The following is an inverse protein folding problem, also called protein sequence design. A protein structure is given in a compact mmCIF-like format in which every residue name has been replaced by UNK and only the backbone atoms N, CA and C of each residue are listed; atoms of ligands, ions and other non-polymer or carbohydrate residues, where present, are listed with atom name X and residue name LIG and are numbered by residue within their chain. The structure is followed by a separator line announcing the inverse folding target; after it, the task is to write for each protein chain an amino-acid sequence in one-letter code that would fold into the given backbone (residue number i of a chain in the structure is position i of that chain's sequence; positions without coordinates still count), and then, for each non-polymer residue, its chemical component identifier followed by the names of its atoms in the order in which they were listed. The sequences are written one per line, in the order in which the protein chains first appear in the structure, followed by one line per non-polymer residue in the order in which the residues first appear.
data_IF_338418861236
#
_entry.id   IF_338418861236
#
_cell.length_a   1.000
_cell.length_b   1.000
_cell.length_c   1.000
_cell.angle_alpha   90.00
_cell.angle_beta   90.00
_cell.angle_gamma   90.00
#
_symmetry.space_group_name_H-M   'P 1'
#
loop_
_entity.id
_entity.type
_entity.pdbx_description
1 polymer ?
#
# COMPACT_ATOMS: atom_id res chain seq x y z
N UNK A 1 32.85 -3.29 -0.97
CA UNK A 1 31.71 -3.55 -1.13
C UNK A 1 30.80 -3.25 -0.18
N UNK A 2 29.85 -3.17 -0.48
CA UNK A 2 28.58 -2.61 0.79
C UNK A 2 27.61 -4.05 1.21
N UNK A 3 28.33 -4.90 1.95
CA UNK A 3 26.98 -6.48 1.95
C UNK A 3 26.17 -5.42 2.76
N UNK A 4 24.47 -6.38 2.69
CA UNK A 4 23.72 -6.13 3.95
C UNK A 4 24.33 -6.21 5.31
N UNK A 5 23.64 -5.19 6.18
CA UNK A 5 24.11 -5.57 7.67
C UNK A 5 23.50 -6.52 8.24
N UNK A 6 24.17 -7.35 8.92
CA UNK A 6 23.57 -8.66 9.57
C UNK A 6 22.42 -8.28 10.13
N UNK A 7 22.13 -6.99 11.07
CA UNK A 7 20.88 -6.64 11.75
C UNK A 7 19.68 -6.00 10.81
N UNK A 8 19.72 -6.05 9.75
CA UNK A 8 18.55 -5.91 8.78
C UNK A 8 17.83 -6.90 7.94
N UNK A 9 18.95 -7.85 8.13
CA UNK A 9 18.17 -9.24 7.72
C UNK A 9 16.80 -9.67 7.73
N UNK A 10 16.60 -9.79 9.24
CA UNK A 10 15.02 -10.16 9.37
C UNK A 10 14.09 -8.91 8.51
N UNK A 11 14.36 -7.47 8.60
CA UNK A 11 13.53 -6.57 8.05
C UNK A 11 13.73 -6.80 6.75
N UNK A 12 14.38 -7.29 5.72
CA UNK A 12 14.48 -7.33 4.26
C UNK A 12 13.10 -9.04 3.75
N UNK A 13 13.18 -9.91 4.97
CA UNK A 13 12.88 -11.11 4.85
C UNK A 13 11.41 -10.34 5.50
N UNK A 14 10.81 -9.64 6.20
CA UNK A 14 9.54 -8.96 6.33
C UNK A 14 8.82 -8.57 4.95
N UNK A 15 10.10 -7.66 4.81
CA UNK A 15 9.41 -7.27 2.94
C UNK A 15 8.89 -8.41 2.01
N UNK A 16 10.16 -9.05 1.86
CA UNK A 16 10.48 -10.40 0.98
C UNK A 16 8.64 -11.04 1.00
N UNK A 17 8.24 -11.11 1.99
CA UNK A 17 6.91 -12.14 2.37
C UNK A 17 5.75 -11.65 1.62
N UNK A 18 5.63 -10.43 1.20
CA UNK A 18 4.67 -9.23 0.29
C UNK A 18 5.58 -9.42 -1.16
N UNK A 19 6.72 -8.32 -0.77
CA UNK A 19 7.54 -8.51 -2.46
C UNK A 19 8.43 -9.52 -2.86
N UNK A 20 7.75 -10.44 -3.51
CA UNK A 20 9.23 -11.43 -3.65
C UNK A 20 10.03 -11.05 -5.08
N UNK A 21 11.41 -11.06 -4.55
CA UNK A 21 12.53 -10.52 -5.03
C UNK A 21 12.66 -8.79 -4.67
N UNK A 22 12.56 -8.75 -3.13
CA UNK A 22 13.33 -7.60 -2.80
C UNK A 22 14.91 -8.06 -1.84
N UNK A 23 15.35 -7.12 -2.59
CA UNK A 23 16.43 -7.64 -1.51
C UNK A 23 17.63 -6.61 -1.18
N UNK A 24 16.57 -5.31 -0.80
CA UNK A 24 17.27 -4.08 -0.15
C UNK A 24 17.59 -3.37 -1.26
N UNK A 25 18.47 -2.22 -1.09
CA UNK A 25 19.31 -1.57 -2.24
C UNK A 25 20.49 -1.55 -1.93
N UNK A 26 21.22 -2.76 -2.43
CA UNK A 26 22.22 -3.58 -3.23
C UNK A 26 22.46 -2.50 -4.42
N UNK A 27 24.19 -2.32 -4.81
CA UNK A 27 24.77 -1.66 -5.91
C UNK A 27 24.29 -2.38 -7.29
N UNK A 28 23.01 -2.07 -8.07
CA UNK A 28 22.83 -2.40 -9.34
C UNK A 28 21.45 -2.56 -9.30
N UNK A 29 20.84 -2.55 -8.14
CA UNK A 29 19.33 -3.02 -7.80
C UNK A 29 17.98 -2.04 -7.18
N UNK A 30 19.28 -0.82 -6.82
CA UNK A 30 17.97 0.62 -6.30
C UNK A 30 17.10 1.18 -6.92
N UNK A 31 17.42 0.92 -8.30
CA UNK A 31 16.04 1.49 -8.86
C UNK A 31 14.84 0.57 -8.78
N UNK A 32 15.50 -0.81 -9.67
CA UNK A 32 14.44 -1.70 -9.24
C UNK A 32 13.74 -1.77 -8.29
N UNK A 33 14.42 -2.00 -6.85
CA UNK A 33 13.92 -1.76 -5.31
C UNK A 33 12.92 -0.73 -4.78
N UNK A 34 13.20 -0.12 -5.29
CA UNK A 34 12.45 1.41 -5.02
C UNK A 34 11.43 1.50 -5.74
N UNK A 35 11.30 1.12 -7.09
CA UNK A 35 10.07 1.00 -7.97
C UNK A 35 9.35 -0.14 -7.89
N UNK A 36 9.66 -1.70 -7.23
CA UNK A 36 8.89 -2.55 -6.71
C UNK A 36 7.83 -1.92 -5.42
N UNK A 37 8.51 -1.00 -4.53
CA UNK A 37 7.88 -0.63 -3.34
C UNK A 37 7.05 0.47 -3.97
N UNK A 38 7.20 1.27 -4.93
CA UNK A 38 5.94 2.19 -5.08
C UNK A 38 4.84 1.32 -5.79
N UNK A 39 5.43 0.49 -6.98
CA UNK A 39 4.65 -0.51 -7.60
C UNK A 39 3.63 -0.84 -6.22
N UNK A 40 4.06 -1.33 -5.23
CA UNK A 40 3.46 -2.38 -4.30
C UNK A 40 2.30 -1.26 -3.14
N UNK A 41 2.68 -0.70 -3.24
CA UNK A 41 1.78 0.91 -2.95
C UNK A 41 0.76 1.27 -3.91
N UNK A 42 0.91 1.43 -5.18
CA UNK A 42 0.04 2.16 -6.00
C UNK A 42 -1.10 0.69 -6.11
N UNK A 43 -0.35 -1.09 -6.14
CA UNK A 43 -1.37 -1.98 -6.23
C UNK A 43 -2.40 -1.56 -4.71
N UNK A 44 -1.66 -1.93 -3.56
CA UNK A 44 -2.49 -1.73 -2.31
C UNK A 44 -3.45 -0.96 -2.89
N UNK A 45 -3.27 0.63 -2.50
CA UNK A 45 -4.21 1.57 -2.77
C UNK A 45 -5.23 1.06 -3.71
N UNK A 46 -4.80 0.67 -4.83
CA UNK A 46 -5.85 0.44 -5.69
C UNK A 46 -6.87 -1.16 -5.27
N UNK A 47 -6.49 -2.06 -4.26
CA UNK A 47 -7.32 -2.17 -4.02
C UNK A 47 -8.38 -2.11 -2.35
N UNK A 48 -8.08 -1.10 -1.79
CA UNK A 48 -8.17 -0.14 -0.68
C UNK A 48 -9.50 0.48 -1.48
N UNK A 49 -9.35 1.18 -2.52
CA UNK A 49 -10.15 1.69 -3.53
C UNK A 49 -11.52 0.69 -4.09
N UNK A 50 -11.34 -0.52 -4.33
CA UNK A 50 -12.01 -1.47 -4.68
C UNK A 50 -13.10 -2.35 -4.05
N UNK A 51 -12.39 -1.76 -2.40
CA UNK A 51 -13.24 -2.41 -1.26
C UNK A 51 -14.03 -1.52 -0.93
N UNK A 52 -13.77 -0.37 -0.80
CA UNK A 52 -14.16 0.96 -0.37
C UNK A 52 -15.46 1.37 -1.73
N UNK A 53 -15.28 1.01 -3.13
CA UNK A 53 -16.20 1.10 -3.78
C UNK A 53 -17.49 0.25 -3.78
N UNK A 54 -17.16 -0.77 -3.18
CA UNK A 54 -18.01 -1.50 -2.76
C UNK A 54 -18.76 -1.04 -1.44
N UNK A 55 -18.23 -0.78 -0.35
CA UNK A 55 -18.72 -0.13 0.08
C UNK A 55 -19.83 0.84 0.19
N UNK A 56 -19.30 2.08 -0.91
CA UNK A 56 -19.88 3.20 -1.15
C UNK A 56 -21.44 2.65 -1.75
N UNK A 57 -21.45 1.54 -3.06
CA UNK A 57 -22.36 1.26 -3.61
C UNK A 57 -23.47 0.73 -3.13
N UNK A 58 -22.79 -0.26 -2.30
CA UNK A 58 -23.99 -0.52 -1.05
C UNK A 58 -24.86 0.04 -0.33
N UNK A 59 -23.73 1.12 0.81
CA UNK A 59 -24.36 2.00 1.65
C UNK A 59 -25.28 2.78 0.97
N UNK A 60 -24.55 3.53 -0.13
CA UNK A 60 -25.92 4.58 -1.03
C UNK A 60 -27.05 3.64 -1.46
N UNK A 61 -26.95 2.77 -1.98
CA UNK A 61 -28.37 1.59 -2.07
C UNK A 61 -28.91 1.74 -1.27
N UNK A 62 -28.55 1.71 0.09
CA UNK A 62 -29.47 1.44 1.28
C UNK A 62 -29.64 2.98 2.16
N UNK A 63 -29.38 4.17 1.29
CA UNK A 63 -29.42 4.95 1.53
C UNK A 63 -28.94 5.49 3.22
N UNK A 64 -27.95 4.35 3.21
CA UNK A 64 -26.77 5.35 4.36
C UNK A 64 -25.67 6.18 4.24
N UNK A 65 -25.73 7.51 4.06
CA UNK A 65 -25.40 8.41 3.29
C UNK A 65 -24.30 8.90 3.92
N UNK A 66 -23.91 8.78 5.26
CA UNK A 66 -22.50 9.59 5.99
C UNK A 66 -21.50 8.38 5.70
N UNK A 67 -22.35 6.52 5.93
CA UNK A 67 -20.95 5.95 5.29
C UNK A 67 -20.61 5.55 3.73
N UNK A 68 -21.48 6.17 3.27
CA UNK A 68 -21.47 6.25 1.67
C UNK A 68 -20.25 7.78 1.28
N UNK A 69 -20.57 8.52 1.96
CA UNK A 69 -19.56 9.62 1.44
C UNK A 69 -18.08 9.31 2.50
N UNK A 70 -18.24 8.81 3.48
CA UNK A 70 -16.69 8.26 4.30
C UNK A 70 -15.71 7.20 2.69
N UNK A 71 -16.82 6.49 2.72
CA UNK A 71 -16.31 5.74 1.40
C UNK A 71 -15.56 6.15 0.71
N UNK A 72 -16.47 7.32 -0.36
CA UNK A 72 -15.74 8.03 -1.48
C UNK A 72 -14.91 8.82 -0.78
N UNK A 73 -15.04 9.43 -0.04
CA UNK A 73 -13.64 10.44 0.48
C UNK A 73 -11.94 9.30 0.93
N UNK A 74 -12.39 8.11 1.16
CA UNK A 74 -11.40 7.23 0.60
C UNK A 74 -10.73 6.36 -0.31
N UNK A 75 -11.52 6.81 -1.05
CA UNK A 75 -11.04 6.25 -2.68
C UNK A 75 -10.52 7.61 -3.58
N UNK A 76 -11.52 8.46 -2.96
CA UNK A 76 -10.33 10.05 -3.67
C UNK A 76 -8.96 10.15 -2.94
N UNK A 77 -9.25 10.17 -1.64
CA UNK A 77 -7.51 10.01 -1.29
C UNK A 77 -6.66 8.82 -1.61
N UNK A 78 -6.62 7.40 -2.14
CA UNK A 78 -6.55 6.44 -2.67
C UNK A 78 -6.03 7.36 -4.26
N UNK A 79 -7.18 7.85 -4.51
CA UNK A 79 -6.76 7.98 -6.06
C UNK A 79 -5.39 9.63 -5.85
N UNK A 80 -5.31 10.18 -5.09
CA UNK A 80 -4.59 11.46 -4.85
C UNK A 80 -3.05 10.52 -4.37
N UNK A 81 -3.11 9.44 -3.48
CA UNK A 81 -1.98 8.58 -2.97
C UNK A 81 -1.17 7.88 -4.50
N UNK A 82 -2.00 7.59 -5.33
CA UNK A 82 -1.79 6.68 -6.52
C UNK A 82 -1.23 7.67 -7.57
N UNK A 83 -1.62 8.83 -7.59
CA UNK A 83 -1.57 9.74 -8.59
C UNK A 83 0.10 10.27 -8.12
N UNK A 84 0.72 10.70 -6.72
CA UNK A 84 1.44 10.98 -6.04
C UNK A 84 2.67 10.30 -6.19
N UNK A 85 2.45 8.97 -6.07
CA UNK A 85 3.42 8.40 -6.02
C UNK A 85 3.88 7.72 -7.47
N UNK A 86 2.79 7.95 -8.78
CA UNK A 86 3.20 7.64 -9.69
C UNK A 86 4.00 8.95 -10.50
N UNK A 87 4.11 10.29 -9.90
CA UNK A 87 5.26 11.33 -9.99
C UNK A 87 6.34 11.31 -9.56
N UNK A 88 6.39 10.81 -8.27
CA UNK A 88 7.91 10.56 -7.51
C UNK A 88 8.05 9.31 -8.48
N UNK A 89 7.74 8.03 -9.29
CA UNK A 89 8.59 7.68 -9.95
C UNK A 89 8.92 8.24 -10.61
N UNK A 90 8.49 8.75 -11.75
CA UNK A 90 8.99 9.91 -12.75
C UNK A 90 9.91 10.48 -12.47
N UNK A 91 9.91 11.11 -11.16
CA UNK A 91 11.11 11.99 -10.46
C UNK A 91 12.21 11.37 -10.05
N UNK A 92 12.17 9.95 -9.63
CA UNK A 92 13.16 9.32 -9.13
C UNK A 92 13.64 8.43 -10.69
N UNK A 93 13.64 8.37 -11.85
CA UNK A 93 14.10 7.88 -12.92
C UNK A 93 15.09 8.72 -13.71
N UNK A 94 14.31 9.75 -13.43
CA UNK A 94 15.29 11.37 -13.74
C UNK A 94 16.52 11.33 -13.31
N UNK A 95 16.32 11.41 -11.62
CA UNK A 95 17.25 11.48 -10.72
C UNK A 95 18.35 10.53 -10.53
N UNK A 96 18.48 8.96 -11.09
CA UNK A 96 19.00 8.06 -11.50
C UNK A 96 19.59 8.22 -12.77
N UNK A 97 18.91 8.99 -13.35
CA UNK A 97 20.12 9.34 -14.63
C UNK A 97 20.45 10.59 -14.85
N UNK A 98 20.79 10.99 -13.83
CA UNK A 98 21.40 12.66 -13.71
C UNK A 98 22.66 12.14 -13.02
N UNK A 99 23.16 10.78 -12.40
CA UNK A 99 24.33 11.00 -12.08
C UNK A 99 24.28 10.27 -10.46
N UNK A 100 23.23 11.11 -9.66
CA UNK A 100 23.12 11.27 -7.76
C UNK A 100 24.39 10.35 -7.73
N UNK A 101 24.78 11.13 -6.08
CA UNK A 101 25.77 10.63 -5.42
C UNK A 101 24.75 8.89 -4.04
N UNK A 102 25.47 7.85 -4.70
CA UNK A 102 25.14 6.46 -3.41
C UNK A 102 25.09 6.73 -2.26
N UNK A 103 23.68 6.43 -1.65
CA UNK A 103 23.67 6.84 -0.03
C UNK A 103 24.50 5.82 0.49
N UNK A 104 24.85 6.23 1.89
CA UNK A 104 25.50 5.59 3.02
C UNK A 104 25.03 4.90 3.44
N UNK A 105 25.52 3.42 4.01
CA UNK A 105 24.80 2.41 4.87
C UNK A 105 24.08 2.71 5.63
N UNK A 106 24.40 4.06 6.44
CA UNK A 106 23.54 4.22 7.44
C UNK A 106 22.11 4.65 6.82
N UNK A 107 22.17 5.23 5.94
CA UNK A 107 20.97 5.90 5.03
C UNK A 107 20.46 4.57 4.27
N UNK A 108 20.96 3.81 3.46
CA UNK A 108 20.39 2.41 3.02
C UNK A 108 19.43 1.67 4.20
N UNK A 109 20.11 1.57 5.45
CA UNK A 109 19.23 0.90 6.68
C UNK A 109 18.06 1.79 6.90
N UNK A 110 18.27 3.00 7.12
CA UNK A 110 17.22 3.68 6.80
C UNK A 110 15.82 3.28 6.36
N UNK A 111 16.18 3.13 4.90
CA UNK A 111 15.73 3.02 3.62
C UNK A 111 14.80 2.12 3.93
N UNK A 112 15.56 0.80 4.30
CA UNK A 112 14.95 -0.46 4.04
C UNK A 112 14.32 -0.62 4.87
N UNK A 113 14.28 0.24 6.39
CA UNK A 113 13.25 0.15 7.35
C UNK A 113 11.78 0.63 7.39
N UNK A 114 12.16 1.86 6.19
CA UNK A 114 10.87 2.72 5.99
C UNK A 114 10.24 1.58 5.41
N UNK A 115 11.31 1.18 3.94
CA UNK A 115 9.91 -0.01 3.30
C UNK A 115 9.27 -0.88 4.24
N UNK A 116 10.08 -1.37 4.89
CA UNK A 116 8.77 -2.56 6.05
C UNK A 116 7.96 -1.51 6.36
N UNK A 117 8.55 -0.31 6.96
CA UNK A 117 7.05 0.00 8.23
C UNK A 117 6.21 0.73 6.68
N UNK A 118 6.40 0.93 5.23
CA UNK A 118 5.29 1.59 4.21
C UNK A 118 4.56 0.16 4.20
N UNK A 119 5.28 -1.05 3.75
CA UNK A 119 4.63 -2.19 3.60
C UNK A 119 3.58 -2.75 4.31
N UNK A 120 4.15 -2.50 5.87
CA UNK A 120 3.29 -3.33 6.93
C UNK A 120 2.14 -2.25 6.50
N UNK A 121 2.55 -1.52 6.56
CA UNK A 121 1.27 -0.48 6.65
C UNK A 121 0.10 -0.10 5.59
N UNK A 122 0.36 -0.20 4.44
CA UNK A 122 -0.56 -0.63 3.08
C UNK A 122 -1.33 -2.29 3.47
N UNK A 123 -0.70 -2.96 3.63
CA UNK A 123 -0.81 -4.61 3.99
C UNK A 123 -2.05 -4.10 5.15
N UNK A 124 -2.08 -3.85 6.48
CA UNK A 124 -2.70 -3.72 7.30
C UNK A 124 -4.34 -2.52 6.93
N UNK A 125 -3.74 -1.60 5.55
CA UNK A 125 -4.87 -0.89 4.71
C UNK A 125 -5.63 -1.58 4.11
N UNK A 126 -5.47 -2.49 3.68
CA UNK A 126 -6.11 -3.64 2.97
C UNK A 126 -6.80 -4.41 3.42
N UNK A 127 -5.94 -5.08 4.58
CA UNK A 127 -6.69 -6.12 5.70
C UNK A 127 -8.18 -5.25 6.45
N UNK A 128 -7.72 -4.19 6.51
CA UNK A 128 -9.04 -3.34 7.51
C UNK A 128 -10.09 -2.84 6.63
N UNK A 129 -10.07 -2.69 5.29
CA UNK A 129 -10.84 -2.53 3.77
C UNK A 129 -11.84 -4.09 3.75
N UNK A 130 -11.10 -4.55 3.55
CA UNK A 130 -11.41 -6.11 3.00
C UNK A 130 -12.54 -6.09 4.56
N UNK A 131 -12.05 -6.23 6.00
CA UNK A 131 -12.81 -6.65 6.96
C UNK A 131 -14.08 -5.53 7.01
N UNK A 132 -13.73 -4.43 6.72
CA UNK A 132 -14.90 -3.28 6.61
C UNK A 132 -16.30 -3.80 5.62
N UNK A 133 -15.36 -3.93 4.50
CA UNK A 133 -16.84 -5.37 2.87
C UNK A 133 -17.47 -6.10 3.89
N UNK A 134 -16.51 -7.13 4.73
CA UNK A 134 -16.87 -8.27 5.07
C UNK A 134 -18.17 -7.64 6.20
N UNK A 135 -17.95 -6.65 6.79
CA UNK A 135 -18.51 -6.43 7.95
C UNK A 135 -20.29 -5.83 7.48
N UNK A 136 -19.96 -5.18 6.86
CA UNK A 136 -21.08 -4.40 6.32
C UNK A 136 -21.82 -5.94 5.06
N UNK A 137 -21.32 -6.71 4.48
CA UNK A 137 -22.13 -7.72 3.91
C UNK A 137 -22.63 -8.31 5.34
N UNK A 138 -22.16 -8.72 6.06
CA UNK A 138 -22.57 -9.55 7.24
C UNK A 138 -23.82 -8.83 8.01
N UNK A 139 -23.63 -7.47 8.02
CA UNK A 139 -25.04 -6.66 8.18
C UNK A 139 -26.25 -6.71 7.95
N UNK A 140 -26.12 -6.81 6.14
CA UNK A 140 -27.11 -6.75 5.29
C UNK A 140 -27.61 -7.73 5.93
N UNK A 141 -27.04 -8.79 5.84
CA UNK A 141 -27.91 -10.77 5.94
C UNK A 141 -28.49 -10.77 7.30
N UNK A 142 -28.20 -9.80 8.20
CA UNK A 142 -28.32 -10.29 9.66
C UNK A 142 -29.70 -9.50 9.57
N UNK A 143 -29.78 -8.38 8.97
CA UNK A 143 -31.00 -7.33 8.39
C UNK A 143 -32.10 -7.90 7.57
N UNK A 144 -31.46 -8.73 6.37
CA UNK A 144 -32.44 -9.51 5.71
C UNK A 144 -33.30 -10.29 6.26
N UNK A 145 -32.69 -10.97 6.87
CA UNK A 145 -33.28 -12.17 7.69
C UNK A 145 -33.96 -12.17 8.95
N UNK A 146 -34.15 -11.02 9.49
CA UNK A 146 -35.00 -9.68 10.59
C UNK A 146 -36.27 -9.11 9.73
N UNK A 147 -35.96 -9.28 8.76
CA UNK A 147 -37.60 -8.53 7.59
C UNK A 147 -37.95 -9.37 7.30
N UNK A 148 -37.57 -10.51 7.07
CA UNK A 148 -38.12 -12.18 6.45
C UNK A 148 -39.17 -12.80 7.50
N UNK A 149 -38.79 -12.44 9.04
CA UNK A 149 -39.34 -13.15 10.05
C UNK A 149 -40.48 -12.52 10.65
#
# INVERSE_FOLDING_TARGET
MIGTPVDIIPVIRGVQLVLIGYNGYTKGSRYETDRMVRDEIIRAAGRVRSHMQNVFDNEFKNGNMQTARSAKQCMEECDYLMEDVKKAVAGMEHAFLSGQRSPSNKDLKKLIQHDHDVIDMVTKAVNLSNSAEHAMARGQEETNQITLQ
#
